data_IF_122917362552
#
_entry.id   IF_122917362552
#
_cell.length_a   1.000
_cell.length_b   1.000
_cell.length_c   1.000
_cell.angle_alpha   90.00
_cell.angle_beta   90.00
_cell.angle_gamma   90.00
#
_symmetry.space_group_name_H-M   'P 1'
#
loop_
_entity.id
_entity.type
_entity.pdbx_description
1 polymer ?
#
# COMPACT_ATOMS: atom_id res chain seq x y z
N UNK A 1 45.20 20.95 52.02
CA UNK A 1 45.65 22.40 52.82
C UNK A 1 44.20 22.90 53.06
N UNK A 2 43.43 22.88 53.95
CA UNK A 2 41.96 23.81 54.66
C UNK A 2 41.17 23.06 54.06
N UNK A 3 40.72 22.50 54.26
CA UNK A 3 39.36 23.10 55.88
C UNK A 3 38.43 24.43 55.93
N UNK A 4 37.42 24.13 56.07
CA UNK A 4 36.09 24.85 56.65
C UNK A 4 35.66 26.35 55.52
N UNK A 5 34.46 26.23 55.68
CA UNK A 5 33.43 27.12 56.48
C UNK A 5 31.92 26.62 55.96
N UNK A 6 31.20 26.29 57.03
CA UNK A 6 29.45 26.26 57.20
C UNK A 6 29.29 27.62 57.38
N UNK A 7 28.11 27.65 56.90
CA UNK A 7 27.54 29.23 56.98
C UNK A 7 26.10 28.84 56.86
N UNK A 8 25.21 28.44 57.78
CA UNK A 8 24.02 28.37 58.50
C UNK A 8 22.90 29.39 58.53
N UNK A 9 21.69 29.17 58.02
CA UNK A 9 20.10 29.63 58.44
C UNK A 9 20.21 30.82 57.42
N UNK A 10 18.97 30.81 56.77
CA UNK A 10 17.29 31.34 57.40
C UNK A 10 16.34 30.53 56.86
N UNK A 11 15.52 29.91 57.73
CA UNK A 11 13.87 29.83 57.51
C UNK A 11 13.17 30.60 57.32
N UNK A 12 12.27 30.84 56.68
CA UNK A 12 10.76 31.36 56.66
C UNK A 12 9.57 30.52 56.88
N UNK A 13 9.20 29.64 57.26
CA UNK A 13 7.61 29.62 57.11
C UNK A 13 6.71 30.13 55.90
N UNK A 14 6.31 29.29 54.80
CA UNK A 14 5.10 29.91 54.33
C UNK A 14 3.84 28.62 54.10
N UNK A 15 2.96 29.42 54.24
CA UNK A 15 1.56 29.13 54.56
C UNK A 15 1.12 27.69 53.52
N UNK A 16 0.47 26.76 54.19
CA UNK A 16 -0.42 26.13 53.49
C UNK A 16 -1.65 26.84 52.98
N UNK A 17 -1.40 26.40 51.92
CA UNK A 17 -3.07 26.68 51.03
C UNK A 17 -3.37 25.22 50.49
N UNK A 18 -3.81 24.51 50.88
CA UNK A 18 -4.59 23.19 50.06
C UNK A 18 -5.50 23.62 49.37
N UNK A 19 -5.74 24.06 48.20
CA UNK A 19 -6.32 23.90 46.81
C UNK A 19 -6.86 22.72 46.67
N UNK A 20 -7.83 21.90 47.11
CA UNK A 20 -9.24 20.88 46.78
C UNK A 20 -9.63 21.30 45.80
N UNK A 21 -8.81 21.67 44.31
CA UNK A 21 -9.62 21.75 43.00
C UNK A 21 -9.76 20.32 42.50
N UNK A 22 -11.12 20.01 42.94
CA UNK A 22 -11.48 18.76 42.08
C UNK A 22 -11.19 18.95 40.54
N UNK A 23 -10.38 18.42 39.97
CA UNK A 23 -10.03 18.45 38.19
C UNK A 23 -10.91 17.39 37.94
N UNK A 24 -12.36 17.37 37.63
CA UNK A 24 -13.02 16.71 36.82
C UNK A 24 -12.27 15.98 35.42
N UNK A 25 -11.61 15.31 35.44
CA UNK A 25 -11.10 14.93 34.24
C UNK A 25 -12.08 13.68 33.50
N UNK A 26 -12.62 14.97 32.73
CA UNK A 26 -13.70 14.48 31.53
C UNK A 26 -12.84 13.65 30.59
N UNK A 27 -12.91 12.15 30.92
CA UNK A 27 -11.97 11.49 29.82
C UNK A 27 -12.24 11.52 28.45
N UNK A 28 -12.60 12.52 27.55
CA UNK A 28 -12.97 12.37 26.69
C UNK A 28 -12.70 11.10 25.67
N UNK A 29 -13.64 9.85 25.94
CA UNK A 29 -13.85 8.44 25.07
C UNK A 29 -13.57 9.39 23.63
N UNK A 30 -12.52 8.80 23.25
CA UNK A 30 -12.29 8.93 21.89
C UNK A 30 -13.34 7.92 21.69
N UNK A 31 -14.96 8.12 20.90
CA UNK A 31 -15.42 7.31 20.20
C UNK A 31 -14.55 6.23 19.26
N UNK A 32 -14.50 4.74 19.36
CA UNK A 32 -13.98 4.01 18.28
C UNK A 32 -14.70 4.81 16.56
N UNK A 33 -13.54 4.98 15.84
CA UNK A 33 -13.53 5.66 14.55
C UNK A 33 -14.18 4.24 14.22
N UNK A 34 -15.28 4.89 13.68
CA UNK A 34 -16.14 3.83 13.06
C UNK A 34 -15.64 3.15 11.94
N UNK A 35 -15.29 1.82 11.96
CA UNK A 35 -14.53 0.88 10.80
C UNK A 35 -15.91 1.00 10.40
N UNK A 36 -15.73 1.80 8.89
CA UNK A 36 -17.07 1.38 8.19
C UNK A 36 -17.58 -0.02 7.52
N UNK A 37 -19.00 -0.35 8.66
CA UNK A 37 -19.79 -1.64 8.96
C UNK A 37 -19.90 -2.44 7.15
N UNK A 38 -18.74 -2.60 6.65
CA UNK A 38 -19.77 -3.66 5.78
C UNK A 38 -18.10 -4.26 5.06
N UNK A 39 -17.61 -5.28 5.69
CA UNK A 39 -16.14 -6.15 4.94
C UNK A 39 -16.40 -5.97 3.50
N UNK A 40 -15.44 -5.23 3.11
CA UNK A 40 -15.32 -5.04 1.65
C UNK A 40 -14.19 -5.99 0.74
N UNK A 41 -14.14 -6.24 -0.32
CA UNK A 41 -12.60 -6.89 -0.84
C UNK A 41 -11.80 -5.40 -0.94
N UNK A 42 -10.19 -5.69 -0.92
CA UNK A 42 -9.41 -4.81 -1.40
C UNK A 42 -8.12 -5.64 -1.95
N UNK A 43 -7.49 -4.72 -3.26
CA UNK A 43 -6.08 -5.67 -3.48
C UNK A 43 -5.09 -5.44 -2.55
N UNK A 44 -4.23 -6.28 -2.16
CA UNK A 44 -2.65 -6.14 -1.27
C UNK A 44 -1.24 -6.88 -2.40
N UNK A 45 -1.24 -5.52 -2.58
CA UNK A 45 0.27 -5.99 -3.12
C UNK A 45 1.84 -6.17 -2.19
N UNK A 46 2.17 -7.40 -1.87
CA UNK A 46 3.19 -7.49 -0.89
C UNK A 46 4.36 -7.63 -1.66
N UNK A 47 5.30 -6.77 -1.39
CA UNK A 47 6.42 -6.88 -2.43
C UNK A 47 7.34 -7.57 -1.76
N UNK A 48 8.18 -8.64 -2.49
CA UNK A 48 9.51 -9.15 -1.92
C UNK A 48 10.69 -8.48 -2.44
N UNK A 49 11.48 -8.06 -0.86
CA UNK A 49 12.58 -7.22 -1.03
C UNK A 49 14.07 -8.32 -1.48
N UNK A 50 13.93 -9.58 -1.41
CA UNK A 50 14.80 -10.24 -2.05
C UNK A 50 14.87 -10.00 -3.41
N UNK A 51 13.22 -10.33 -4.26
CA UNK A 51 13.35 -10.80 -4.81
C UNK A 51 12.57 -9.92 -6.21
N UNK A 52 11.91 -8.68 -6.53
CA UNK A 52 10.90 -7.87 -6.82
C UNK A 52 10.04 -8.44 -7.68
N UNK A 53 10.48 -9.21 -8.73
CA UNK A 53 9.56 -9.81 -9.68
C UNK A 53 9.26 -11.24 -8.73
N UNK A 54 9.29 -11.29 -7.92
CA UNK A 54 8.32 -12.85 -7.05
C UNK A 54 7.93 -12.36 -6.30
N UNK A 55 7.23 -10.81 -6.02
CA UNK A 55 6.23 -10.37 -4.97
C UNK A 55 5.11 -11.56 -5.69
N UNK A 56 3.78 -10.74 -4.37
CA UNK A 56 2.51 -11.57 -4.83
C UNK A 56 1.45 -10.41 -4.81
N UNK A 57 0.48 -10.57 -5.20
CA UNK A 57 -0.33 -10.15 -5.45
C UNK A 57 -2.30 -10.54 -4.54
N UNK A 58 -2.83 -10.08 -3.79
CA UNK A 58 -3.77 -10.95 -3.18
C UNK A 58 -4.92 -10.08 -3.36
N UNK A 59 -6.24 -10.78 -3.30
CA UNK A 59 -7.59 -10.01 -3.68
C UNK A 59 -7.71 -11.01 -2.02
N UNK A 60 -8.16 -9.83 -0.99
CA UNK A 60 -8.20 -9.79 0.46
C UNK A 60 -10.25 -9.12 0.60
N UNK A 61 -10.53 -9.87 1.21
CA UNK A 61 -11.86 -9.64 2.25
C UNK A 61 -11.80 -9.20 3.40
N UNK A 62 -12.23 -7.82 4.00
CA UNK A 62 -12.13 -7.51 5.33
C UNK A 62 -12.88 -7.92 6.49
N UNK A 63 -12.98 -8.80 7.38
CA UNK A 63 -13.61 -9.05 8.31
C UNK A 63 -13.85 -8.44 9.66
N UNK A 64 -15.24 -7.49 9.76
CA UNK A 64 -15.40 -7.16 11.42
C UNK A 64 -14.74 -7.65 12.38
N UNK A 65 -13.94 -7.00 13.20
CA UNK A 65 -13.40 -7.71 14.54
C UNK A 65 -12.54 -9.27 14.60
N UNK A 66 -12.21 -8.96 13.36
CA UNK A 66 -11.01 -10.36 12.98
C UNK A 66 -9.98 -10.08 11.77
N UNK A 67 -8.89 -11.05 11.88
CA UNK A 67 -8.34 -11.13 10.62
C UNK A 67 -8.84 -11.18 9.39
N UNK A 68 -8.16 -10.28 8.28
CA UNK A 68 -9.22 -9.97 6.46
C UNK A 68 -8.46 -11.26 6.57
N UNK A 69 -9.29 -12.12 5.19
CA UNK A 69 -8.91 -13.30 4.62
C UNK A 69 -8.18 -13.38 2.99
N UNK A 70 -7.43 -14.20 2.89
CA UNK A 70 -7.02 -14.12 1.77
C UNK A 70 -8.15 -14.69 0.52
N UNK A 71 -8.99 -14.38 -0.29
CA UNK A 71 -10.00 -14.95 -1.60
C UNK A 71 -9.12 -15.61 -2.63
N UNK A 72 -7.97 -14.73 -2.55
CA UNK A 72 -7.24 -15.28 -3.84
C UNK A 72 -5.48 -14.51 -3.28
N UNK A 73 -4.37 -15.28 -4.22
CA UNK A 73 -2.94 -15.45 -4.37
C UNK A 73 -2.59 -15.64 -5.67
N UNK A 74 -1.30 -14.19 -6.23
CA UNK A 74 -0.93 -14.83 -7.28
C UNK A 74 0.64 -14.14 -7.40
N UNK A 75 0.95 -14.48 -7.98
CA UNK A 75 2.63 -14.10 -8.30
C UNK A 75 2.88 -12.93 -9.31
N UNK A 76 3.28 -11.91 -8.42
CA UNK A 76 3.42 -10.50 -9.25
C UNK A 76 4.74 -10.30 -9.25
N UNK A 77 4.63 -9.37 -9.86
CA UNK A 77 6.14 -8.43 -10.26
C UNK A 77 6.09 -7.04 -10.25
N UNK A 78 6.79 -5.97 -9.97
CA UNK A 78 6.85 -4.69 -9.48
C UNK A 78 8.52 -4.34 -9.61
N UNK A 79 8.56 -3.20 -10.67
CA UNK A 79 10.08 -2.05 -11.15
C UNK A 79 10.92 -3.72 -12.04
N UNK A 80 11.50 -2.92 -12.84
CA UNK A 80 13.05 -3.94 -13.58
C UNK A 80 14.25 -4.58 -12.84
N UNK A 81 13.50 -4.85 -11.66
CA UNK A 81 14.90 -5.19 -10.49
C UNK A 81 14.95 -3.87 -9.69
N UNK A 82 14.57 -2.73 -9.66
CA UNK A 82 15.10 -1.36 -9.01
C UNK A 82 13.89 -1.72 -8.01
N UNK A 83 14.60 -1.99 -6.62
CA UNK A 83 13.47 -1.66 -5.01
C UNK A 83 13.84 -0.17 -4.98
N UNK A 84 14.07 0.94 -5.74
CA UNK A 84 13.52 2.33 -5.87
C UNK A 84 12.70 2.57 -6.05
N UNK A 85 11.74 3.06 -4.93
CA UNK A 85 10.25 3.51 -5.55
C UNK A 85 9.96 4.80 -6.04
N UNK A 86 11.36 5.70 -5.85
CA UNK A 86 11.45 6.85 -6.67
C UNK A 86 11.82 6.98 -7.87
N UNK A 87 12.53 5.68 -8.06
CA UNK A 87 13.08 5.57 -9.44
C UNK A 87 11.88 5.49 -10.80
N UNK A 88 11.88 6.27 -11.24
CA UNK A 88 11.03 6.60 -12.90
C UNK A 88 11.21 5.40 -13.79
N UNK A 89 10.22 5.23 -14.05
CA UNK A 89 10.05 3.81 -15.34
C UNK A 89 11.27 2.61 -15.23
N UNK A 90 11.21 2.73 -13.39
CA UNK A 90 12.43 1.01 -13.36
C UNK A 90 11.92 0.59 -11.60
N UNK A 91 11.91 1.38 -11.17
CA UNK A 91 11.45 1.31 -9.64
C UNK A 91 10.14 0.81 -9.48
N UNK A 92 10.01 -0.02 -8.47
CA UNK A 92 9.15 -0.62 -7.87
C UNK A 92 7.75 0.37 -7.48
N UNK A 93 6.43 -0.21 -7.69
CA UNK A 93 4.97 0.61 -6.92
C UNK A 93 5.86 1.01 -5.27
N UNK A 94 5.35 2.39 -5.14
CA UNK A 94 5.54 3.03 -3.89
C UNK A 94 4.65 2.29 -2.95
N UNK A 95 5.23 2.19 -1.52
CA UNK A 95 3.95 1.50 -0.69
C UNK A 95 3.12 3.15 -0.29
N UNK A 96 1.75 1.93 0.66
CA UNK A 96 1.10 3.03 1.10
C UNK A 96 -0.29 2.20 0.34
N UNK A 97 -1.52 2.92 0.70
CA UNK A 97 -2.72 2.88 -0.11
C UNK A 97 -3.15 3.63 -1.03
N UNK A 98 -3.25 3.04 -2.40
CA UNK A 98 -4.03 3.40 -3.32
C UNK A 98 -5.67 3.72 -3.86
N UNK A 99 -6.02 4.26 -4.42
CA UNK A 99 -7.70 4.34 -4.80
C UNK A 99 -7.61 3.26 -6.07
N UNK A 100 -8.18 2.90 -6.25
CA UNK A 100 -8.36 2.05 -7.52
C UNK A 100 -9.31 3.01 -8.33
N UNK A 101 -9.09 3.34 -9.44
CA UNK A 101 -9.94 4.95 -10.37
C UNK A 101 -10.62 3.82 -11.40
N UNK A 102 -9.57 2.89 -12.11
CA UNK A 102 -11.00 2.28 -12.98
C UNK A 102 -10.39 0.81 -12.99
N UNK A 103 -11.10 -0.21 -13.87
CA UNK A 103 -10.77 -1.66 -14.32
C UNK A 103 -11.32 -1.84 -15.62
N UNK A 104 -10.31 -2.22 -16.71
CA UNK A 104 -11.05 -2.47 -18.11
C UNK A 104 -10.54 -3.80 -18.38
N UNK A 105 -11.19 -4.49 -19.17
CA UNK A 105 -10.73 -5.57 -19.65
C UNK A 105 -10.46 -5.87 -21.08
N UNK A 106 -10.53 -4.47 -21.77
CA UNK A 106 -10.58 -4.30 -22.92
C UNK A 106 -9.48 -2.66 -23.32
N UNK A 107 -8.60 -2.37 -22.70
CA UNK A 107 -7.82 -0.85 -22.65
C UNK A 107 -6.95 -1.37 -23.89
N UNK A 108 -6.62 -0.21 -23.87
CA UNK A 108 -6.12 -0.50 -25.93
C UNK A 108 -5.13 1.17 -25.78
N UNK A 109 -3.59 1.00 -25.15
CA UNK A 109 -2.66 1.86 -25.06
C UNK A 109 -1.39 1.07 -25.41
N UNK A 110 -0.75 2.07 -24.31
CA UNK A 110 1.44 1.95 -24.29
C UNK A 110 0.95 -0.11 -23.56
N UNK A 111 -0.19 0.05 -22.76
CA UNK A 111 -0.65 -1.44 -21.80
C UNK A 111 -1.90 -1.80 -22.34
N UNK A 112 -1.98 -3.22 -22.24
CA UNK A 112 -3.27 -3.90 -23.49
C UNK A 112 -4.11 -4.59 -22.42
N UNK A 113 -5.77 -4.65 -22.86
CA UNK A 113 -6.76 -5.60 -22.01
C UNK A 113 -6.68 -5.38 -20.65
N UNK A 114 -6.55 -6.45 -19.74
CA UNK A 114 -7.21 -6.48 -18.63
C UNK A 114 -6.07 -5.23 -17.61
N UNK A 115 -6.65 -3.99 -17.48
CA UNK A 115 -5.80 -3.18 -16.33
C UNK A 115 -6.88 -2.89 -15.13
N UNK A 116 -6.06 -2.50 -14.13
CA UNK A 116 -6.64 -1.73 -13.14
C UNK A 116 -5.61 -0.67 -12.76
N UNK A 117 -6.05 0.35 -13.07
CA UNK A 117 -5.60 2.12 -12.77
C UNK A 117 -5.43 2.30 -11.32
N UNK A 118 -4.49 2.85 -10.90
CA UNK A 118 -5.05 3.04 -9.16
C UNK A 118 -4.49 4.99 -9.74
N UNK A 119 -4.71 5.02 -8.67
CA UNK A 119 -4.07 6.53 -8.14
C UNK A 119 -2.59 6.83 -8.33
N UNK A 120 -2.19 7.82 -8.49
CA UNK A 120 -0.69 8.20 -8.23
C UNK A 120 -0.33 8.25 -6.90
N UNK A 121 0.97 8.36 -6.86
CA UNK A 121 1.48 8.12 -5.39
C UNK A 121 3.17 8.91 -5.31
N UNK A 122 2.92 9.76 -4.31
CA UNK A 122 4.13 10.16 -4.12
C UNK A 122 5.39 9.26 -3.18
N UNK A 123 6.48 8.86 -4.21
CA UNK A 123 7.39 7.65 -3.72
C UNK A 123 7.66 8.60 -1.74
N UNK A 124 8.75 7.86 -1.11
CA UNK A 124 9.32 8.27 0.35
C UNK A 124 10.54 7.86 -0.26
N UNK A 125 11.71 8.28 0.45
CA UNK A 125 13.21 7.99 -0.11
C UNK A 125 14.28 8.52 1.31
N UNK A 126 14.62 7.79 1.79
CA UNK A 126 15.11 7.94 3.43
C UNK A 126 14.17 9.02 4.31
N UNK A 127 12.86 8.81 4.31
CA UNK A 127 11.88 10.00 5.18
C UNK A 127 11.31 11.14 4.37
N UNK A 128 12.44 11.92 3.27
CA UNK A 128 12.12 12.49 2.34
C UNK A 128 10.88 12.32 1.33
N UNK A 129 9.99 13.57 1.22
CA UNK A 129 9.19 13.27 -0.10
C UNK A 129 9.80 13.00 -1.44
N UNK A 130 9.88 11.90 -2.37
CA UNK A 130 10.31 11.93 -3.18
C UNK A 130 9.34 12.03 -4.62
N UNK A 131 10.22 12.24 -5.57
CA UNK A 131 8.99 11.98 -7.24
C UNK A 131 7.73 11.63 -7.13
N UNK A 132 6.76 12.12 -7.70
CA UNK A 132 5.48 11.56 -7.92
C UNK A 132 5.44 10.42 -8.89
N UNK A 133 5.25 9.35 -8.87
CA UNK A 133 4.98 8.59 -9.78
C UNK A 133 3.12 8.73 -10.05
N UNK A 134 3.44 8.60 -11.26
CA UNK A 134 2.21 8.62 -12.37
C UNK A 134 1.72 7.21 -13.24
N UNK A 135 0.49 7.36 -13.39
CA UNK A 135 0.46 6.24 -14.72
C UNK A 135 0.90 4.64 -14.20
N UNK A 136 0.10 4.19 -12.80
CA UNK A 136 0.44 3.43 -12.03
C UNK A 136 -0.45 2.27 -12.65
N UNK A 137 -0.38 0.94 -12.63
CA UNK A 137 -1.73 0.16 -13.14
C UNK A 137 -1.07 -1.46 -12.76
N UNK A 138 -2.62 -2.42 -12.32
CA UNK A 138 -2.19 -3.57 -12.59
C UNK A 138 -2.43 -4.02 -13.66
N UNK A 139 -1.35 -4.84 -14.29
CA UNK A 139 -2.08 -5.39 -15.69
C UNK A 139 -1.14 -6.50 -16.09
N UNK A 140 -1.40 -7.21 -17.46
CA UNK A 140 -0.63 -8.54 -18.10
C UNK A 140 -0.05 -7.91 -18.86
N UNK A 141 0.58 -8.43 -19.95
CA UNK A 141 0.86 -8.48 -21.68
C UNK A 141 -0.22 -9.19 -22.20
N UNK A 142 -1.08 -8.56 -22.71
CA UNK A 142 -2.01 -9.58 -23.61
C UNK A 142 -2.46 -8.36 -24.74
N UNK A 143 -3.10 -8.47 -25.83
CA UNK A 143 -4.06 -7.81 -26.78
C UNK A 143 -4.79 -6.89 -26.23
N UNK A 144 -5.51 -6.11 -26.74
CA UNK A 144 -6.39 -5.17 -26.25
C UNK A 144 -8.05 -6.14 -25.81
N UNK A 145 -8.12 -7.12 -26.85
CA UNK A 145 -9.30 -8.24 -26.49
C UNK A 145 -8.81 -9.28 -25.17
N UNK A 146 -7.73 -9.03 -24.93
CA UNK A 146 -7.17 -9.94 -23.81
C UNK A 146 -6.67 -11.42 -23.71
N UNK A 147 -6.28 -11.37 -25.77
CA UNK A 147 -5.83 -12.79 -26.43
C UNK A 147 -4.16 -12.94 -26.30
N UNK A 148 -3.36 -13.57 -26.64
CA UNK A 148 -2.12 -13.50 -26.56
C UNK A 148 -1.94 -12.79 -28.08
N UNK A 149 -1.02 -11.75 -27.80
CA UNK A 149 -0.27 -11.07 -28.38
C UNK A 149 0.90 -11.88 -29.54
N UNK A 150 1.50 -11.27 -30.59
CA UNK A 150 2.78 -11.78 -31.78
C UNK A 150 3.79 -10.91 -30.72
N UNK A 151 3.79 -9.30 -30.39
CA UNK A 151 4.43 -8.65 -30.21
C UNK A 151 4.96 -8.59 -28.45
N UNK A 152 5.94 -8.20 -28.22
CA UNK A 152 6.42 -8.22 -26.96
C UNK A 152 5.51 -7.63 -25.69
N UNK A 153 5.19 -6.41 -26.46
CA UNK A 153 4.14 -6.16 -25.08
C UNK A 153 2.89 -6.85 -25.00
N UNK A 154 2.37 -7.42 -25.77
CA UNK A 154 1.17 -8.61 -25.94
C UNK A 154 1.11 -9.62 -25.61
N UNK A 155 2.79 -10.26 -25.21
CA UNK A 155 2.65 -11.54 -25.41
C UNK A 155 3.72 -12.07 -24.41
N UNK A 156 3.05 -12.89 -23.47
CA UNK A 156 3.66 -13.51 -21.83
C UNK A 156 4.23 -14.83 -22.48
N UNK A 157 5.73 -14.65 -22.17
CA UNK A 157 6.90 -15.78 -22.52
C UNK A 157 6.88 -16.25 -21.23
N UNK A 158 7.45 -15.63 -20.18
CA UNK A 158 7.49 -16.24 -18.89
C UNK A 158 8.07 -15.58 -18.10
N UNK A 159 8.81 -15.77 -17.10
CA UNK A 159 9.15 -15.14 -15.43
C UNK A 159 9.76 -13.71 -15.87
N UNK A 160 10.44 -13.32 -17.23
CA UNK A 160 10.88 -11.63 -17.42
C UNK A 160 9.73 -10.85 -17.75
N UNK A 161 8.63 -11.34 -17.83
CA UNK A 161 7.54 -10.74 -18.09
C UNK A 161 6.92 -10.14 -16.32
N UNK A 162 7.15 -10.10 -15.39
CA UNK A 162 7.29 -10.37 -14.71
C UNK A 162 7.88 -8.43 -14.03
N UNK A 163 8.62 -7.87 -14.88
CA UNK A 163 9.61 -7.32 -14.73
C UNK A 163 8.85 -5.92 -15.66
N UNK A 164 8.61 -4.90 -15.04
CA UNK A 164 8.27 -3.61 -15.30
C UNK A 164 8.48 -2.14 -15.42
N UNK A 165 8.07 -1.04 -15.77
CA UNK A 165 8.48 0.32 -15.69
C UNK A 165 7.51 0.77 -14.29
N UNK A 166 7.55 0.12 -13.16
CA UNK A 166 7.26 0.29 -11.65
C UNK A 166 5.15 0.01 -11.67
N UNK A 167 4.41 -0.56 -12.60
CA UNK A 167 3.60 -1.25 -12.69
C UNK A 167 3.88 -2.41 -11.75
N UNK A 168 2.19 -3.28 -11.53
CA UNK A 168 2.27 -4.87 -11.27
C UNK A 168 2.39 -5.71 -12.07
N UNK A 169 3.08 -6.38 -12.68
CA UNK A 169 2.15 -7.26 -13.77
C UNK A 169 2.46 -8.77 -13.10
N UNK A 170 0.75 -9.36 -13.96
CA UNK A 170 0.80 -10.89 -13.46
C UNK A 170 0.61 -11.17 -14.45
N UNK A 171 0.54 -12.32 -14.89
CA UNK A 171 0.47 -13.65 -16.06
C UNK A 171 -1.18 -13.49 -16.21
N UNK A 172 -1.66 -13.82 -17.55
CA UNK A 172 -2.80 -13.38 -18.15
C UNK A 172 -3.86 -14.28 -17.49
N UNK A 173 -3.48 -15.85 -17.04
CA UNK A 173 -4.75 -16.35 -16.58
C UNK A 173 -4.59 -15.68 -15.06
N UNK A 174 -3.77 -15.33 -14.25
CA UNK A 174 -3.97 -15.05 -12.94
C UNK A 174 -4.89 -13.53 -13.34
N UNK A 175 -4.40 -12.42 -14.07
CA UNK A 175 -5.47 -11.22 -14.04
C UNK A 175 -6.84 -11.89 -14.45
N UNK A 176 -6.94 -12.77 -14.92
CA UNK A 176 -8.09 -12.73 -15.96
C UNK A 176 -9.18 -13.52 -14.79
N UNK A 177 -8.17 -14.63 -13.94
CA UNK A 177 -9.10 -14.89 -12.46
C UNK A 177 -9.44 -13.85 -11.65
N UNK A 178 -8.20 -13.07 -10.87
CA UNK A 178 -8.65 -11.71 -10.64
C UNK A 178 -9.84 -10.83 -11.44
N UNK A 179 -9.79 -10.74 -12.06
CA UNK A 179 -10.88 -9.98 -12.26
C UNK A 179 -12.28 -10.76 -12.71
N UNK A 180 -12.45 -12.10 -12.63
CA UNK A 180 -13.93 -13.31 -12.58
C UNK A 180 -14.13 -12.89 -11.22
N UNK A 181 -13.04 -13.00 -10.50
CA UNK A 181 -13.26 -13.07 -8.89
C UNK A 181 -13.61 -12.00 -8.88
N UNK A 182 -13.29 -10.37 -8.88
CA UNK A 182 -13.76 -9.34 -8.40
C UNK A 182 -14.94 -9.00 -8.82
N UNK A 183 -15.22 -9.00 -10.33
CA UNK A 183 -16.62 -9.37 -11.14
C UNK A 183 -17.95 -10.31 -10.19
N UNK A 184 -17.29 -10.76 -9.45
CA UNK A 184 -18.50 -11.42 -8.67
C UNK A 184 -18.75 -11.38 -6.98
N UNK A 185 -17.75 -11.14 -6.21
CA UNK A 185 -17.82 -10.72 -5.08
C UNK A 185 -17.69 -9.16 -5.07
N UNK A 186 -17.69 -8.17 -5.96
CA UNK A 186 -17.71 -6.79 -5.68
C UNK A 186 -16.25 -6.52 -6.32
N UNK A 187 -16.20 -5.24 -7.10
CA UNK A 187 -14.65 -4.80 -7.37
C UNK A 187 -14.12 -3.98 -5.93
N UNK A 188 -12.51 -4.69 -5.83
CA UNK A 188 -12.01 -3.58 -4.90
C UNK A 188 -11.73 -2.31 -5.15
N UNK A 189 -12.64 -1.13 -4.05
CA UNK A 189 -11.71 0.41 -4.37
C UNK A 189 -10.37 0.79 -3.80
N UNK A 190 -9.48 -0.10 -3.40
CA UNK A 190 -8.13 0.50 -3.14
C UNK A 190 -7.36 -0.78 -3.30
N UNK A 191 -6.03 -0.34 -3.55
CA UNK A 191 -4.75 -0.94 -3.37
C UNK A 191 -3.68 -0.87 -2.06
N UNK A 192 -3.38 -2.05 -1.51
CA UNK A 192 -2.59 -1.36 -1.05
C UNK A 192 -1.26 -2.08 -0.43
N UNK A 193 0.02 -1.19 -0.39
CA UNK A 193 1.07 -1.90 -1.09
C UNK A 193 1.86 -1.76 0.41
N UNK A 194 2.66 -3.11 0.72
CA UNK A 194 3.91 -2.87 1.44
C UNK A 194 4.96 -3.39 1.17
#
# INVERSE_FOLDING_TARGET
>A
MRIDSLRARITPLALTAALLGGVTTTSAMTAPQAHAAGGGHYLYFKKNSADPINSRLYLMKSVPNAADRTVASYRAGSGNGSKNPCATARGWLPNGKYAVEFHRTNFDGIINGYVIKVSDKRCKNNGASGTKRTELFVHSEMKPNGGQGRIESERWDGPSDYYSNGCVKLKPADIKNLFGKAGRLGWPKTLTVK
#
